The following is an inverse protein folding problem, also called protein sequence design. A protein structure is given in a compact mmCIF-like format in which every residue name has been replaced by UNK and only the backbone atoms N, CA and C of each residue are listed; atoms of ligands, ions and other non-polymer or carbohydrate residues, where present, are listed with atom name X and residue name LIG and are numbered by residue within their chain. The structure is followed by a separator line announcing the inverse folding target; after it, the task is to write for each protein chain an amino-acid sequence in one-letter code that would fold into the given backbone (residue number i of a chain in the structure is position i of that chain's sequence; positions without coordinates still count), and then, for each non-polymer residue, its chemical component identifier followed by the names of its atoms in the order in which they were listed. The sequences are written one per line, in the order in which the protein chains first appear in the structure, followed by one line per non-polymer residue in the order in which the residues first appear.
data_IF_581550096658
#
_entry.id   IF_581550096658
#
_cell.length_a   1.000
_cell.length_b   1.000
_cell.length_c   1.000
_cell.angle_alpha   90.00
_cell.angle_beta   90.00
_cell.angle_gamma   90.00
#
_symmetry.space_group_name_H-M   'P 1'
#
loop_
_entity.id
_entity.type
_entity.pdbx_description
1 polymer ?
#
# COMPACT_ATOMS: atom_id res chain seq x y z
N UNK A 1 4.14 20.06 -11.10
CA UNK A 1 4.64 18.76 -10.77
C UNK A 1 4.92 17.90 -11.75
N UNK A 2 5.54 17.02 -11.83
CA UNK A 2 5.56 16.07 -13.12
C UNK A 2 6.27 14.59 -12.67
N UNK A 3 5.74 13.67 -13.09
CA UNK A 3 6.08 12.40 -12.88
C UNK A 3 7.12 11.91 -14.30
N UNK A 4 7.86 11.75 -14.15
CA UNK A 4 9.06 11.17 -15.07
C UNK A 4 9.52 9.61 -15.03
N UNK A 5 8.84 9.05 -15.89
CA UNK A 5 8.67 7.71 -15.36
C UNK A 5 9.60 6.77 -16.29
N UNK A 6 10.56 7.65 -17.02
CA UNK A 6 11.79 6.52 -17.66
C UNK A 6 13.20 6.95 -16.90
N UNK A 7 12.75 7.91 -15.94
CA UNK A 7 14.02 8.03 -14.66
C UNK A 7 13.63 7.78 -13.67
N UNK A 8 12.51 7.51 -13.48
CA UNK A 8 11.66 7.36 -12.04
C UNK A 8 11.52 8.34 -11.03
N UNK A 9 11.43 9.56 -11.37
CA UNK A 9 11.77 10.92 -10.78
C UNK A 9 10.28 11.86 -10.76
N UNK A 10 10.01 12.51 -9.58
CA UNK A 10 9.50 13.72 -9.78
C UNK A 10 10.17 14.54 -9.96
N UNK A 11 10.02 15.67 -10.56
CA UNK A 11 10.06 17.01 -11.23
C UNK A 11 9.45 18.15 -10.94
N UNK A 12 9.75 18.90 -9.60
CA UNK A 12 9.05 20.14 -9.12
C UNK A 12 9.56 21.64 -9.66
N UNK A 13 8.45 21.99 -10.00
CA UNK A 13 9.31 24.03 -9.95
C UNK A 13 8.55 24.44 -8.97
N UNK A 14 9.77 24.33 -8.02
CA UNK A 14 9.39 25.22 -6.29
C UNK A 14 10.08 27.10 -6.65
N UNK A 15 9.41 27.75 -6.60
CA UNK A 15 10.08 29.16 -6.12
C UNK A 15 11.86 29.01 -5.16
N UNK A 16 11.76 28.19 -4.11
CA UNK A 16 12.47 27.79 -3.41
C UNK A 16 12.89 26.16 -3.16
N UNK A 17 14.18 25.97 -4.28
CA UNK A 17 14.04 24.28 -3.84
C UNK A 17 14.68 23.98 -3.24
N UNK A 18 15.60 24.94 -1.70
CA UNK A 18 15.84 24.45 -0.22
C UNK A 18 15.24 23.40 0.45
N UNK A 19 14.17 24.06 0.15
CA UNK A 19 12.23 23.52 0.74
C UNK A 19 12.45 21.75 0.37
N UNK A 20 13.06 21.66 -0.31
CA UNK A 20 13.65 20.11 -1.11
C UNK A 20 14.59 19.22 -0.86
N UNK A 21 15.79 20.08 -1.38
CA UNK A 21 16.91 19.52 -1.37
C UNK A 21 17.38 19.27 -0.05
N UNK A 22 16.85 20.12 1.01
CA UNK A 22 17.58 19.51 2.73
C UNK A 22 17.04 19.24 3.12
N UNK A 23 16.21 18.02 2.49
CA UNK A 23 14.92 17.04 3.41
C UNK A 23 15.02 16.01 2.87
N UNK A 24 15.66 15.77 1.35
CA UNK A 24 15.79 14.81 0.64
C UNK A 24 17.10 14.58 -0.17
N UNK A 25 17.84 13.50 0.83
CA UNK A 25 19.25 13.67 -0.32
C UNK A 25 19.50 13.29 -1.75
N UNK A 26 18.61 12.82 -1.96
CA UNK A 26 19.04 12.32 -3.46
C UNK A 26 18.32 13.64 -4.53
N UNK A 27 17.34 14.73 -3.95
CA UNK A 27 16.92 15.87 -4.53
C UNK A 27 18.23 16.41 -5.00
N UNK A 28 18.07 16.96 -6.84
CA UNK A 28 19.36 17.80 -6.92
C UNK A 28 18.56 18.89 -7.97
N UNK A 29 18.61 20.23 -7.75
CA UNK A 29 18.31 20.88 -8.54
C UNK A 29 18.81 20.71 -10.59
N UNK A 30 18.41 20.96 -11.39
CA UNK A 30 18.39 20.85 -12.93
C UNK A 30 17.82 21.86 -13.88
N UNK A 31 18.63 22.14 -14.59
CA UNK A 31 17.90 22.93 -15.71
C UNK A 31 17.03 22.15 -16.71
N UNK A 32 15.76 22.60 -17.01
CA UNK A 32 15.20 22.14 -17.89
C UNK A 32 14.79 22.95 -18.77
N UNK A 33 14.62 22.49 -20.35
CA UNK A 33 14.58 23.00 -21.51
C UNK A 33 13.21 23.69 -21.83
N UNK A 34 13.51 25.45 -21.53
CA UNK A 34 11.72 25.48 -21.92
C UNK A 34 11.14 26.18 -20.20
N UNK A 35 11.47 25.50 -19.21
CA UNK A 35 11.03 25.81 -18.22
C UNK A 35 11.88 26.08 -16.99
N UNK A 36 13.61 26.54 -17.27
CA UNK A 36 14.18 26.92 -16.40
C UNK A 36 14.48 25.78 -15.34
N UNK A 37 15.30 26.09 -14.18
CA UNK A 37 15.78 25.14 -12.99
C UNK A 37 14.34 24.24 -12.59
N UNK A 38 14.38 23.14 -12.55
CA UNK A 38 13.74 22.42 -11.85
C UNK A 38 14.64 21.70 -10.49
N UNK A 39 13.57 21.04 -9.75
CA UNK A 39 14.00 20.27 -8.71
C UNK A 39 13.76 18.57 -8.73
N UNK A 40 14.63 17.93 -9.32
CA UNK A 40 14.55 16.72 -9.42
C UNK A 40 14.19 15.70 -8.17
N UNK A 41 13.84 14.70 -7.80
CA UNK A 41 13.56 13.76 -7.08
C UNK A 41 13.34 12.46 -7.21
N UNK A 42 13.77 11.27 -6.51
CA UNK A 42 13.91 10.24 -6.92
C UNK A 42 12.18 10.09 -6.59
N UNK A 43 11.78 9.45 -7.76
CA UNK A 43 10.32 9.14 -6.73
C UNK A 43 10.10 7.77 -6.85
N UNK A 44 10.47 7.20 -4.88
CA UNK A 44 10.01 6.29 -3.96
C UNK A 44 9.42 6.48 -3.18
N UNK A 45 8.59 5.92 -2.26
CA UNK A 45 7.79 5.90 -0.98
C UNK A 45 7.64 6.96 -0.51
N UNK A 46 9.15 6.64 0.42
CA UNK A 46 9.36 7.51 1.17
C UNK A 46 9.77 9.57 1.24
N UNK A 47 10.58 9.71 -0.18
CA UNK A 47 9.95 10.92 -1.18
C UNK A 47 8.58 11.36 -1.22
N UNK A 48 7.98 10.62 -1.76
CA UNK A 48 6.95 10.69 -1.59
C UNK A 48 5.88 11.35 -0.39
N UNK A 49 6.26 10.40 0.52
CA UNK A 49 5.48 10.54 1.70
C UNK A 49 6.37 12.22 2.34
N UNK A 50 7.55 12.60 2.27
CA UNK A 50 8.35 13.74 2.85
C UNK A 50 7.76 15.05 1.95
N UNK A 51 7.25 14.90 1.06
CA UNK A 51 6.87 16.30 -0.14
C UNK A 51 5.59 16.14 0.34
N UNK A 52 4.80 15.36 0.78
CA UNK A 52 3.46 16.03 1.33
C UNK A 52 4.16 16.39 2.64
N UNK A 53 4.24 15.76 3.57
CA UNK A 53 4.21 16.65 4.90
C UNK A 53 5.20 17.82 4.90
N UNK A 54 5.86 17.98 3.67
CA UNK A 54 6.02 19.76 2.99
C UNK A 54 5.13 20.16 2.52
N UNK A 55 3.79 19.92 2.49
CA UNK A 55 2.79 20.42 1.62
C UNK A 55 2.56 20.39 0.67
N UNK A 56 3.54 19.48 0.28
CA UNK A 56 3.49 18.96 -1.75
C UNK A 56 2.83 17.97 -1.98
N UNK A 57 1.68 17.78 -2.94
CA UNK A 57 0.70 16.87 -3.01
C UNK A 57 1.22 15.98 -4.14
N UNK A 58 2.11 15.06 -3.65
CA UNK A 58 3.09 13.96 -3.94
C UNK A 58 2.11 12.61 -4.44
N UNK A 59 2.16 12.16 -5.66
CA UNK A 59 1.88 11.28 -5.96
C UNK A 59 2.34 9.82 -5.32
N UNK A 60 1.88 8.99 -4.99
CA UNK A 60 2.72 7.80 -4.55
C UNK A 60 2.80 6.84 -5.89
N UNK A 61 4.24 6.05 -5.70
CA UNK A 61 4.86 5.47 -6.68
C UNK A 61 3.76 3.71 -7.45
N UNK A 62 3.26 3.71 -6.46
CA UNK A 62 2.19 2.30 -6.78
C UNK A 62 1.16 2.66 -7.81
N UNK A 63 0.72 4.27 -7.84
CA UNK A 63 0.05 4.58 -9.18
C UNK A 63 0.65 4.03 -10.56
N UNK A 64 1.89 4.22 -10.81
CA UNK A 64 2.68 3.97 -12.13
C UNK A 64 3.40 2.66 -12.12
N UNK A 65 4.29 2.38 -10.98
CA UNK A 65 4.91 0.99 -10.99
C UNK A 65 4.18 -0.25 -10.65
N UNK A 66 3.06 -0.14 -10.15
CA UNK A 66 2.69 -1.44 -9.12
C UNK A 66 1.47 -2.05 -10.11
N UNK A 67 1.77 -3.23 -10.62
CA UNK A 67 0.68 -4.02 -11.84
C UNK A 67 -0.81 -4.25 -10.90
N UNK A 68 -1.04 -3.93 -9.73
CA UNK A 68 -2.50 -4.06 -9.48
C UNK A 68 -3.19 -5.38 -10.00
N UNK A 69 -2.75 -6.62 -8.95
CA UNK A 69 -2.92 -8.38 -9.79
C UNK A 69 -4.36 -8.32 -9.35
N UNK A 70 -5.10 -8.75 -10.33
CA UNK A 70 -7.02 -8.49 -10.33
C UNK A 70 -6.82 -10.23 -11.41
N UNK A 71 -8.31 -10.68 -11.08
CA UNK A 71 -8.46 -11.79 -11.59
C UNK A 71 -8.92 -11.27 -13.37
N UNK A 72 -8.10 -11.82 -14.58
CA UNK A 72 -8.84 -11.51 -15.75
C UNK A 72 -10.16 -11.65 -16.08
N UNK A 73 -10.83 -11.25 -16.63
CA UNK A 73 -10.48 -9.92 -17.70
C UNK A 73 -10.77 -8.45 -16.91
N UNK A 74 -11.04 -8.71 -15.54
CA UNK A 74 -11.07 -7.55 -15.02
C UNK A 74 -9.94 -6.54 -14.79
N UNK A 75 -10.42 -5.45 -14.58
CA UNK A 75 -9.40 -3.86 -14.53
C UNK A 75 -9.29 -3.47 -13.12
N UNK A 76 -8.63 -2.91 -12.49
CA UNK A 76 -8.68 -2.16 -11.42
C UNK A 76 -9.61 -1.03 -12.05
N UNK A 77 -10.26 -0.09 -10.98
CA UNK A 77 -11.22 1.07 -10.90
C UNK A 77 -10.20 1.93 -10.73
N UNK A 78 -10.34 3.38 -11.06
CA UNK A 78 -9.66 4.48 -10.78
C UNK A 78 -9.32 5.40 -9.34
N UNK A 79 -11.15 5.11 -8.45
CA UNK A 79 -11.15 4.93 -7.73
C UNK A 79 -10.46 3.80 -6.46
N UNK A 80 -10.25 2.53 -6.78
CA UNK A 80 -9.19 1.36 -6.50
C UNK A 80 -8.20 1.56 -6.03
N UNK A 81 -7.21 2.53 -7.47
CA UNK A 81 -6.13 2.90 -7.53
C UNK A 81 -5.75 4.06 -6.77
N UNK A 82 -6.82 4.84 -6.63
CA UNK A 82 -6.82 6.30 -5.46
C UNK A 82 -6.96 5.62 -4.06
N UNK A 83 -7.18 4.86 -3.62
CA UNK A 83 -7.43 4.26 -2.08
C UNK A 83 -6.13 3.01 -1.94
N UNK A 84 -5.61 2.56 -3.00
CA UNK A 84 -4.39 1.77 -2.95
C UNK A 84 -3.46 3.12 -2.38
N UNK A 85 -3.21 3.73 -2.99
CA UNK A 85 -2.33 5.24 -3.04
C UNK A 85 -3.13 6.17 -1.68
N UNK A 86 -3.68 6.20 -1.43
CA UNK A 86 -3.79 6.71 0.39
C UNK A 86 -3.55 5.66 1.08
N UNK A 87 -3.46 4.23 1.17
CA UNK A 87 -3.09 3.80 2.27
C UNK A 87 -1.48 3.58 2.40
N UNK A 88 -0.89 3.31 1.00
CA UNK A 88 0.50 3.58 1.02
C UNK A 88 0.95 4.46 1.62
N UNK A 89 0.39 5.62 1.22
CA UNK A 89 1.09 7.57 1.59
C UNK A 89 0.96 7.89 3.01
N UNK A 90 0.09 7.52 3.90
CA UNK A 90 -0.43 6.94 5.28
C UNK A 90 -0.53 6.03 6.28
N UNK A 91 0.52 6.43 7.17
CA UNK A 91 0.73 5.18 8.22
C UNK A 91 -0.79 4.46 8.95
N UNK A 92 -1.27 5.66 9.26
CA UNK A 92 -2.77 5.03 9.87
C UNK A 92 -3.65 6.09 8.72
N UNK A 93 -4.71 5.06 8.77
CA UNK A 93 -5.56 5.84 7.33
C UNK A 93 -6.85 5.27 7.61
N UNK A 94 -8.29 6.22 7.66
CA UNK A 94 -9.79 5.23 7.33
C UNK A 94 -10.33 5.36 6.31
N UNK A 95 -10.70 4.48 5.43
CA UNK A 95 -11.17 4.66 4.34
C UNK A 95 -12.87 4.83 4.33
N UNK A 96 -13.64 5.65 3.69
CA UNK A 96 -15.04 6.24 4.23
C UNK A 96 -15.67 5.68 3.08
N UNK A 97 -15.16 4.99 2.07
CA UNK A 97 -15.43 4.66 0.61
C UNK A 97 -16.90 3.75 0.89
N UNK A 98 -17.85 3.86 0.45
CA UNK A 98 -18.75 3.34 -0.01
C UNK A 98 -18.86 1.95 -0.11
N UNK A 99 -20.01 1.32 0.35
CA UNK A 99 -20.18 -0.25 0.33
C UNK A 99 -20.26 -1.11 -1.36
N UNK A 100 -19.67 -2.14 -1.85
CA UNK A 100 -19.49 -2.22 -3.36
C UNK A 100 -18.06 -1.91 -3.54
N UNK A 101 -17.57 -0.53 -3.24
CA UNK A 101 -16.39 0.07 -3.73
C UNK A 101 -14.94 -0.34 -3.71
N UNK A 102 -15.14 -2.33 -3.97
CA UNK A 102 -13.77 -3.10 -3.34
C UNK A 102 -12.53 -2.56 -2.58
N UNK A 103 -12.91 -2.31 -1.57
CA UNK A 103 -12.66 -1.82 -0.26
C UNK A 103 -11.38 -2.52 -0.07
N UNK A 104 -11.46 -3.41 0.16
CA UNK A 104 -10.99 -5.05 0.59
C UNK A 104 -9.61 -5.44 -0.38
N UNK A 105 -10.00 -5.04 -1.82
CA UNK A 105 -8.74 -5.60 -2.69
C UNK A 105 -7.76 -4.17 -2.80
N UNK A 106 -8.44 -3.02 -2.22
CA UNK A 106 -7.61 -2.02 -2.76
C UNK A 106 -6.19 -2.10 -1.52
N UNK A 107 -7.22 -2.28 -0.53
CA UNK A 107 -6.38 -2.47 0.73
C UNK A 107 -5.05 -3.62 0.77
N UNK A 108 -5.47 -4.95 -0.10
CA UNK A 108 -4.77 -5.97 -0.19
C UNK A 108 -3.89 -5.60 -1.09
N UNK A 109 -4.41 -4.71 -2.00
CA UNK A 109 -2.74 -3.87 -3.14
C UNK A 109 -2.00 -2.87 -2.48
N UNK A 110 -2.65 -2.58 -1.52
CA UNK A 110 -1.39 -1.49 -0.60
C UNK A 110 -0.24 -2.26 0.50
N UNK A 111 -1.18 -3.34 0.71
CA UNK A 111 -0.31 -4.33 1.60
C UNK A 111 0.67 -5.35 0.54
N UNK A 112 0.56 -5.15 -0.30
CA UNK A 112 1.36 -6.40 -1.12
C UNK A 112 2.32 -5.68 -2.24
N UNK A 113 2.40 -3.97 -2.20
CA UNK A 113 3.03 -3.12 -2.81
C UNK A 113 3.72 -2.94 -1.42
N UNK A 114 3.85 -2.82 -0.52
CA UNK A 114 4.30 -2.57 1.32
C UNK A 114 5.65 -3.49 1.01
N UNK A 115 4.95 -5.10 0.68
CA UNK A 115 5.66 -5.96 1.20
C UNK A 115 6.75 -6.12 -0.13
N UNK A 116 6.51 -5.68 -1.47
CA UNK A 116 6.91 -5.91 -2.23
C UNK A 116 8.47 -4.61 -2.54
N UNK A 117 8.14 -3.19 -1.32
CA UNK A 117 9.26 -2.65 -1.38
C UNK A 117 10.25 -3.11 -0.07
N UNK A 118 9.36 -4.44 0.70
CA UNK A 118 9.76 -4.47 2.20
C UNK A 118 10.04 -3.54 3.08
N UNK A 119 8.70 -2.75 3.09
CA UNK A 119 8.49 -1.98 4.36
C UNK A 119 7.39 -2.61 5.42
N UNK A 120 7.07 -3.34 4.97
CA UNK A 120 6.58 -4.65 5.75
C UNK A 120 6.64 -5.65 5.08
N UNK A 121 6.92 -6.92 6.57
CA UNK A 121 6.48 -8.10 6.28
C UNK A 121 5.60 -9.00 6.06
N UNK A 122 4.35 -8.72 7.15
CA UNK A 122 3.33 -9.72 6.94
C UNK A 122 1.68 -8.26 7.45
N UNK A 123 0.85 -8.96 7.07
CA UNK A 123 -0.34 -8.42 7.25
C UNK A 123 -1.52 -9.25 8.37
N UNK A 124 -1.81 -8.23 9.31
CA UNK A 124 -3.20 -8.87 9.89
C UNK A 124 -4.59 -8.07 9.66
N UNK A 125 -5.84 -9.07 9.46
CA UNK A 125 -6.94 -8.66 9.17
C UNK A 125 -7.69 -8.58 10.28
N UNK A 126 -8.38 -7.90 10.50
CA UNK A 126 -9.16 -8.31 11.50
C UNK A 126 -10.82 -7.92 11.54
N UNK A 127 -11.72 -9.06 11.12
CA UNK A 127 -12.60 -8.41 10.66
C UNK A 127 -13.94 -9.53 11.00
N UNK A 128 -15.50 -8.84 10.51
CA UNK A 128 -16.51 -9.91 11.50
C UNK A 128 -16.16 -11.36 10.97
N UNK A 129 -16.29 -12.35 11.74
CA UNK A 129 -15.81 -13.88 11.48
C UNK A 129 -16.92 -14.17 9.96
N UNK A 130 -17.77 -13.36 10.03
CA UNK A 130 -18.83 -14.27 8.29
C UNK A 130 -18.04 -14.07 7.07
N UNK A 131 -16.96 -12.70 7.07
CA UNK A 131 -16.01 -12.53 6.06
C UNK A 131 -14.66 -12.83 6.30
N UNK A 132 -13.94 -13.71 7.28
CA UNK A 132 -12.86 -13.82 7.30
C UNK A 132 -12.29 -15.06 5.92
N UNK A 133 -13.36 -15.56 5.73
CA UNK A 133 -13.33 -16.95 4.51
C UNK A 133 -14.08 -16.16 3.06
N UNK A 134 -15.51 -15.79 3.35
CA UNK A 134 -16.10 -15.51 2.00
C UNK A 134 -15.60 -13.83 1.52
N UNK A 135 -14.99 -12.90 2.15
CA UNK A 135 -14.23 -11.97 1.27
C UNK A 135 -12.56 -12.11 1.59
N UNK A 136 -12.05 -11.89 2.64
CA UNK A 136 -10.65 -12.31 2.72
C UNK A 136 -9.76 -13.32 2.24
N UNK A 137 -9.76 -14.65 2.57
CA UNK A 137 -9.40 -15.32 2.13
C UNK A 137 -9.25 -15.30 0.56
N UNK A 138 -10.91 -15.42 0.12
CA UNK A 138 -11.25 -15.38 -1.41
C UNK A 138 -10.66 -14.64 -2.25
N UNK A 139 -10.63 -13.40 -1.79
CA UNK A 139 -9.89 -11.93 -2.68
C UNK A 139 -8.47 -12.47 -2.96
N UNK A 140 -7.33 -12.84 -2.20
CA UNK A 140 -6.36 -13.29 -1.92
C UNK A 140 -6.34 -14.48 -2.84
N UNK A 141 -7.10 -15.38 -2.66
CA UNK A 141 -7.02 -16.78 -3.80
C UNK A 141 -6.91 -16.14 -5.07
N UNK A 142 -8.05 -15.31 -5.20
CA UNK A 142 -8.46 -14.97 -6.63
C UNK A 142 -7.65 -14.36 -7.45
N UNK A 143 -7.08 -13.58 -6.47
CA UNK A 143 -6.22 -12.04 -6.98
C UNK A 143 -4.60 -12.20 -7.07
N UNK A 144 -4.13 -12.62 -6.28
CA UNK A 144 -3.09 -12.39 -5.92
C UNK A 144 -1.93 -13.43 -6.72
N UNK A 145 -2.93 -14.75 -7.44
CA UNK A 145 -2.24 -16.10 -7.73
C UNK A 145 -0.95 -16.70 -7.40
N UNK A 146 -0.94 -16.71 -6.16
CA UNK A 146 0.14 -17.71 -5.05
C UNK A 146 1.49 -16.67 -4.88
N UNK A 147 1.15 -15.61 -5.65
CA UNK A 147 1.57 -14.17 -4.84
C UNK A 147 2.03 -14.04 -3.72
N UNK A 148 0.68 -14.56 -2.95
CA UNK A 148 0.64 -14.19 -1.51
C UNK A 148 0.04 -15.40 -1.01
N UNK A 149 0.29 -15.95 0.47
CA UNK A 149 -0.24 -16.62 0.65
C UNK A 149 -1.40 -16.22 2.52
N UNK A 150 -2.53 -16.68 2.58
CA UNK A 150 -3.24 -16.41 3.47
C UNK A 150 -3.81 -17.60 4.52
N UNK A 151 -3.99 -17.23 5.85
CA UNK A 151 -4.15 -17.96 6.89
C UNK A 151 -5.07 -17.64 7.59
N UNK A 152 -6.23 -18.28 7.62
CA UNK A 152 -7.58 -17.77 8.72
C UNK A 152 -7.11 -18.48 10.40
N UNK A 153 -7.39 -17.73 10.52
CA UNK A 153 -7.08 -17.92 12.55
C UNK A 153 -8.63 -18.30 12.94
N UNK A 154 -9.07 -19.10 12.65
CA UNK A 154 -10.33 -19.55 13.49
C UNK A 154 -10.15 -21.39 14.29
N UNK A 155 -11.78 -21.09 15.41
CA UNK A 155 -10.79 -22.37 15.78
C UNK A 155 -11.09 -22.00 17.43
N UNK A 156 -10.40 -23.06 18.10
CA UNK A 156 -10.14 -22.72 19.70
C UNK A 156 -8.74 -22.12 19.99
N UNK A 157 -8.65 -21.90 20.45
CA UNK A 157 -6.71 -21.12 21.28
C UNK A 157 -5.85 -22.49 20.22
N UNK A 158 -5.88 -23.44 21.03
CA UNK A 158 -4.84 -24.25 20.20
C UNK A 158 -4.69 -24.56 18.86
N UNK A 159 -5.72 -24.51 18.26
CA UNK A 159 -5.82 -24.50 16.48
C UNK A 159 -5.27 -23.28 15.83
N UNK A 160 -5.64 -21.61 16.88
CA UNK A 160 -5.04 -20.40 16.55
C UNK A 160 -3.76 -20.78 16.53
N UNK A 161 -3.16 -21.00 17.56
CA UNK A 161 -2.01 -20.85 17.42
C UNK A 161 -0.91 -22.21 16.40
N UNK A 162 -1.62 -23.33 16.62
CA UNK A 162 -0.73 -23.66 15.51
C UNK A 162 -1.17 -23.50 14.11
N UNK A 163 -2.23 -22.78 13.61
CA UNK A 163 -1.78 -21.38 12.29
C UNK A 163 -1.54 -20.56 12.02
N UNK A 164 -0.68 -20.44 13.15
CA UNK A 164 -0.09 -19.02 13.28
C UNK A 164 1.27 -19.00 13.38
N UNK A 165 1.82 -20.52 14.03
CA UNK A 165 3.23 -20.84 13.71
C UNK A 165 3.31 -21.02 12.28
N UNK A 166 2.63 -21.39 11.53
CA UNK A 166 2.79 -21.39 9.98
C UNK A 166 2.48 -20.53 9.16
N UNK A 167 3.71 -19.83 8.69
CA UNK A 167 4.08 -19.04 8.14
C UNK A 167 3.12 -18.22 6.87
N UNK A 168 2.52 -17.47 6.87
CA UNK A 168 1.66 -16.45 5.82
C UNK A 168 2.06 -15.27 5.39
N UNK A 169 1.69 -14.84 4.50
CA UNK A 169 2.16 -13.49 4.34
C UNK A 169 0.61 -12.20 4.81
N UNK A 170 -0.15 -13.27 4.72
CA UNK A 170 -1.81 -12.61 5.78
C UNK A 170 -2.50 -13.59 6.53
N UNK A 171 -2.80 -12.95 7.94
CA UNK A 171 -3.55 -13.33 8.86
C UNK A 171 -4.60 -13.28 9.26
N UNK A 172 -5.27 -13.78 8.96
CA UNK A 172 -7.08 -13.21 9.36
C UNK A 172 -8.18 -13.43 10.34
N UNK A 173 -8.09 -12.65 10.97
CA UNK A 173 -8.55 -13.31 12.59
C UNK A 173 -10.33 -12.34 12.80
N UNK A 174 -11.05 -12.92 13.72
CA UNK A 174 -12.21 -12.37 14.10
C UNK A 174 -11.94 -11.33 15.19
N UNK A 175 -12.83 -10.42 15.54
CA UNK A 175 -12.48 -9.85 16.86
C UNK A 175 -12.44 -10.58 18.09
N UNK A 176 -12.95 -11.32 18.40
CA UNK A 176 -12.69 -12.11 19.55
C UNK A 176 -11.76 -13.19 19.75
N UNK A 177 -11.60 -13.62 17.97
CA UNK A 177 -10.37 -14.56 18.10
C UNK A 177 -9.55 -13.86 18.61
N UNK A 178 -9.07 -12.19 18.00
CA UNK A 178 -7.73 -11.36 18.33
C UNK A 178 -7.35 -11.65 20.02
N UNK A 179 -8.89 -10.97 20.81
CA UNK A 179 -8.94 -11.22 21.93
C UNK A 179 -7.93 -12.22 23.08
N UNK A 180 -7.66 -13.72 22.21
CA UNK A 180 -7.70 -14.92 22.61
C UNK A 180 -6.54 -15.14 22.65
N UNK A 181 -5.67 -14.55 22.08
CA UNK A 181 -4.53 -14.84 21.14
C UNK A 181 -3.43 -13.42 21.16
N UNK A 182 -4.15 -12.37 21.52
CA UNK A 182 -3.51 -10.85 21.22
C UNK A 182 -1.84 -10.77 21.30
N UNK A 183 -1.73 -11.25 22.60
CA UNK A 183 0.09 -11.30 23.22
C UNK A 183 0.70 -12.32 21.99
N UNK A 184 0.65 -12.91 21.24
CA UNK A 184 1.17 -13.91 20.52
C UNK A 184 1.33 -13.57 18.53
N UNK A 185 0.67 -12.58 18.28
CA UNK A 185 0.61 -11.61 17.22
C UNK A 185 1.42 -10.81 16.75
#
# INVERSE_FOLDING_TARGET
MLVHKESNSLVLKLRDPSRVTTHIPCARVVPMEGVGNVTQVKFGLDEARVLRNLGINAPSPIRYFYQYPIKPPFKPFDHQVTTSEFFTLNRRAICLNDMGTGKSLSVLWAADYLMDKREVHRCIVVCPKSTMSSVWEDEVYTHFLSKRTVMVLSGDRAKRLKRLAEPADIYVINHDGLKVIEDEL
#
